data_IF_488484557259
#
_entry.id   IF_488484557259
#
_cell.length_a   1.000
_cell.length_b   1.000
_cell.length_c   1.000
_cell.angle_alpha   90.00
_cell.angle_beta   90.00
_cell.angle_gamma   90.00
#
_symmetry.space_group_name_H-M   'P 1'
#
loop_
_entity.id
_entity.type
_entity.pdbx_description
1 polymer ?
#
# COMPACT_ATOMS: atom_id res chain seq x y z
N UNK A 1 1.00 -14.72 4.29
CA UNK A 1 2.10 -13.70 3.80
C UNK A 1 1.81 -12.67 5.01
N UNK A 2 1.04 -12.75 6.04
CA UNK A 2 0.63 -11.86 6.56
C UNK A 2 1.78 -11.71 7.93
N UNK A 3 2.61 -12.78 8.49
CA UNK A 3 3.43 -12.82 8.76
C UNK A 3 4.28 -12.06 8.34
N UNK A 4 4.67 -11.93 6.57
CA UNK A 4 5.61 -11.80 6.50
C UNK A 4 5.80 -10.00 6.68
N UNK A 5 4.57 -9.53 6.18
CA UNK A 5 4.38 -8.00 6.02
C UNK A 5 4.80 -7.79 7.58
N UNK A 6 4.52 -8.64 8.63
CA UNK A 6 4.51 -7.79 10.18
C UNK A 6 6.20 -7.48 10.61
N UNK A 7 6.91 -8.20 10.24
CA UNK A 7 8.38 -8.08 10.18
C UNK A 7 9.26 -6.77 10.12
N UNK A 8 8.92 -6.05 8.44
CA UNK A 8 8.54 -5.01 7.91
C UNK A 8 8.23 -3.54 8.60
N UNK A 9 6.65 -3.94 8.80
CA UNK A 9 6.15 -3.10 9.10
C UNK A 9 6.17 -2.02 10.69
N UNK A 10 7.16 -3.36 11.26
CA UNK A 10 7.61 -2.67 12.82
C UNK A 10 9.10 -2.16 12.38
N UNK A 11 10.08 -2.92 11.74
CA UNK A 11 11.20 -2.39 11.23
C UNK A 11 11.15 -0.79 10.91
N UNK A 12 9.58 -0.47 10.42
CA UNK A 12 9.61 0.59 9.88
C UNK A 12 8.59 1.84 10.51
N UNK A 13 8.19 0.85 12.09
CA UNK A 13 7.48 1.94 12.88
C UNK A 13 8.25 2.79 13.29
N UNK A 14 9.69 2.51 13.70
CA UNK A 14 10.50 3.80 14.39
C UNK A 14 10.91 5.49 13.35
N UNK A 15 10.73 4.95 12.08
CA UNK A 15 11.13 5.85 11.14
C UNK A 15 10.06 6.88 10.44
N UNK A 16 8.80 5.77 11.03
CA UNK A 16 7.38 6.56 10.82
C UNK A 16 7.12 8.07 11.81
N UNK A 17 7.25 6.83 13.23
CA UNK A 17 7.35 7.66 14.14
C UNK A 17 8.34 8.94 14.31
N UNK A 18 9.47 8.98 13.64
CA UNK A 18 10.64 10.00 13.10
C UNK A 18 9.98 10.78 12.38
N UNK A 19 9.53 10.33 11.39
CA UNK A 19 8.83 11.35 10.47
C UNK A 19 7.76 12.45 11.05
N UNK A 20 7.04 11.81 11.58
CA UNK A 20 5.54 12.39 12.03
C UNK A 20 6.22 13.60 13.46
N UNK A 21 6.87 13.27 13.73
CA UNK A 21 7.65 14.11 14.55
C UNK A 21 8.55 15.14 14.08
N UNK A 22 9.57 14.92 13.63
CA UNK A 22 10.25 16.04 12.49
C UNK A 22 9.07 16.87 11.43
N UNK A 23 8.35 15.91 10.61
CA UNK A 23 8.02 16.87 9.16
C UNK A 23 6.04 16.89 9.55
N UNK A 24 5.62 16.92 10.55
CA UNK A 24 4.35 16.78 10.54
C UNK A 24 3.76 17.94 11.45
N UNK A 25 3.68 19.07 10.77
CA UNK A 25 3.73 20.43 11.37
C UNK A 25 2.08 20.52 12.23
N UNK A 26 1.67 20.02 13.22
CA UNK A 26 0.61 19.89 13.87
C UNK A 26 0.16 21.51 14.43
N UNK A 27 0.69 22.37 14.04
CA UNK A 27 0.11 24.31 14.42
C UNK A 27 -0.74 24.47 13.38
N UNK A 28 -0.70 24.43 12.35
CA UNK A 28 -1.24 24.34 10.99
C UNK A 28 -2.17 23.50 10.85
N UNK A 29 -1.98 22.40 11.61
CA UNK A 29 -3.49 21.64 11.29
C UNK A 29 -4.48 21.51 12.25
N UNK A 30 -4.04 22.00 13.52
CA UNK A 30 -4.65 22.39 14.92
C UNK A 30 -5.93 23.41 14.82
N UNK A 31 -5.52 24.41 13.83
CA UNK A 31 -6.28 25.50 13.50
C UNK A 31 -7.79 25.50 12.60
N UNK A 32 -7.44 24.01 12.08
CA UNK A 32 -8.42 23.78 10.80
C UNK A 32 -9.47 22.90 11.39
N UNK A 33 -9.52 22.04 12.07
CA UNK A 33 -10.88 21.29 12.89
C UNK A 33 -11.14 20.69 14.21
N UNK A 34 -12.22 20.55 14.18
CA UNK A 34 -12.41 19.21 15.63
C UNK A 34 -12.08 17.59 14.95
N UNK A 35 -11.46 17.41 13.91
CA UNK A 35 -11.24 15.70 14.00
C UNK A 35 -10.16 15.69 12.81
N UNK A 36 -9.34 15.12 13.01
CA UNK A 36 -8.43 14.06 12.32
C UNK A 36 -8.42 12.90 11.67
N UNK A 37 -8.33 13.34 10.46
CA UNK A 37 -8.29 12.08 9.42
C UNK A 37 -7.28 11.28 8.65
N UNK A 38 -7.32 10.00 8.67
CA UNK A 38 -6.24 9.62 8.54
C UNK A 38 -6.70 8.29 7.51
N UNK A 39 -6.04 7.66 6.18
CA UNK A 39 -7.24 6.89 5.45
C UNK A 39 -5.37 5.58 5.40
N UNK A 40 -5.84 4.47 5.38
CA UNK A 40 -4.91 3.49 4.96
C UNK A 40 -5.87 2.37 3.88
N UNK A 41 -4.69 2.95 2.74
CA UNK A 41 -5.10 2.67 1.49
C UNK A 41 -4.19 0.88 1.30
N UNK A 42 -5.06 0.23 1.00
CA UNK A 42 -4.88 -1.56 1.00
C UNK A 42 -4.49 -1.89 2.43
N UNK A 43 -5.94 -1.75 2.72
CA UNK A 43 -5.53 -1.62 4.63
C UNK A 43 -5.53 -4.29 4.93
N UNK A 44 -6.28 -4.45 3.00
CA UNK A 44 -6.78 -5.68 3.35
C UNK A 44 -7.82 -6.00 4.98
N UNK A 45 -7.64 -7.30 5.48
CA UNK A 45 -8.61 -7.74 6.56
C UNK A 45 -7.99 -7.91 8.27
N UNK A 46 -6.74 -7.30 7.65
CA UNK A 46 -6.06 -7.17 9.33
C UNK A 46 -5.43 -8.46 9.51
N UNK A 47 -4.68 -8.29 11.06
CA UNK A 47 -4.40 -7.20 11.80
C UNK A 47 -3.78 -6.14 11.79
N UNK A 48 -3.01 -6.19 10.91
CA UNK A 48 -1.54 -4.93 10.66
C UNK A 48 -1.85 -3.66 10.34
N UNK A 49 -3.09 -3.74 9.31
CA UNK A 49 -4.07 -1.86 9.66
C UNK A 49 -4.28 -1.73 11.28
N UNK A 50 -4.89 -2.26 11.62
CA UNK A 50 -5.15 -2.10 13.12
C UNK A 50 -3.76 -1.48 13.85
N UNK A 51 -2.93 -2.51 13.79
CA UNK A 51 -1.66 -1.98 14.65
C UNK A 51 -1.02 -1.02 13.91
N UNK A 52 -0.88 -0.40 12.59
CA UNK A 52 -0.22 0.56 11.84
C UNK A 52 -1.35 1.82 12.51
N UNK A 53 -2.56 2.06 12.39
CA UNK A 53 -3.10 3.20 12.32
C UNK A 53 -3.16 3.38 13.67
N UNK A 54 -3.19 2.53 14.81
CA UNK A 54 -3.19 2.69 16.03
C UNK A 54 -1.67 3.59 16.62
N UNK A 55 -0.26 2.58 15.73
CA UNK A 55 0.85 3.20 16.62
C UNK A 55 0.83 4.64 15.60
N UNK A 56 0.57 5.05 14.46
CA UNK A 56 0.48 6.37 13.79
C UNK A 56 -0.27 7.01 14.46
N UNK A 57 -1.50 7.44 14.94
CA UNK A 57 -2.39 7.76 15.57
C UNK A 57 -1.56 8.38 17.51
N UNK A 58 -1.31 7.09 17.64
CA UNK A 58 -0.43 7.85 18.87
C UNK A 58 0.62 8.24 19.10
N UNK A 59 1.63 8.43 17.45
CA UNK A 59 2.60 9.21 17.51
C UNK A 59 2.12 10.81 16.74
N UNK A 60 0.62 10.87 16.49
CA UNK A 60 0.08 12.17 15.73
C UNK A 60 -0.51 12.64 16.98
N UNK A 61 -0.95 11.79 18.18
CA UNK A 61 -1.56 12.58 19.74
C UNK A 61 -0.30 13.12 20.78
N UNK A 62 0.66 12.30 20.13
CA UNK A 62 1.97 12.97 20.85
C UNK A 62 2.35 13.83 20.48
N UNK A 63 2.34 14.37 19.59
CA UNK A 63 2.77 15.35 18.69
C UNK A 63 1.98 16.36 18.66
N UNK A 64 0.84 16.69 19.11
CA UNK A 64 -0.58 17.09 19.21
C UNK A 64 -0.69 17.92 20.45
N UNK A 65 -0.36 16.74 21.48
CA UNK A 65 -0.54 16.97 22.72
C UNK A 65 1.11 18.19 22.94
N UNK A 66 2.66 17.95 22.21
CA UNK A 66 3.71 18.64 22.46
C UNK A 66 3.25 19.99 21.66
N UNK A 67 2.88 20.44 20.88
CA UNK A 67 2.49 21.63 19.18
C UNK A 67 1.55 22.30 19.83
N UNK A 68 0.36 21.87 20.36
CA UNK A 68 -0.66 22.12 21.05
C UNK A 68 -1.22 22.29 22.47
N UNK A 69 -0.67 22.43 23.53
CA UNK A 69 -0.65 21.91 24.85
C UNK A 69 -2.16 22.16 24.95
N UNK A 70 -2.84 23.53 24.37
CA UNK A 70 -3.95 24.51 25.34
C UNK A 70 -4.94 23.79 24.21
N UNK A 71 -4.89 23.06 23.31
CA UNK A 71 -5.90 22.83 22.59
C UNK A 71 -6.73 21.44 22.77
N UNK A 72 -7.75 21.08 22.72
CA UNK A 72 -8.32 19.67 22.93
C UNK A 72 -7.93 18.84 21.42
N UNK A 73 -7.87 17.66 22.34
CA UNK A 73 -7.29 16.62 21.49
C UNK A 73 -8.58 16.00 20.19
N UNK A 74 -8.13 16.18 18.98
CA UNK A 74 -8.97 16.33 18.06
C UNK A 74 -10.13 14.37 18.33
N UNK A 75 -10.95 14.27 17.19
CA UNK A 75 -11.59 12.97 17.83
C UNK A 75 -10.61 12.41 16.04
N UNK A 76 -10.43 11.41 16.47
CA UNK A 76 -9.72 10.78 15.53
C UNK A 76 -10.69 9.82 14.62
N UNK A 77 -10.26 9.82 12.78
CA UNK A 77 -11.09 8.84 12.52
C UNK A 77 -10.35 8.14 11.09
N UNK A 78 -10.52 6.95 11.04
CA UNK A 78 -9.49 6.39 10.36
C UNK A 78 -10.38 5.61 9.02
N UNK A 79 -9.48 5.86 7.82
CA UNK A 79 -10.50 4.68 7.28
C UNK A 79 -9.84 3.84 6.58
N UNK A 80 -10.30 3.00 6.60
CA UNK A 80 -9.78 1.79 5.72
C UNK A 80 -10.19 1.40 4.05
N UNK A 81 -9.16 1.63 3.45
CA UNK A 81 -9.57 1.32 1.89
C UNK A 81 -8.79 0.18 1.59
N UNK A 82 -9.56 -0.83 0.90
CA UNK A 82 -9.07 -1.96 0.18
C UNK A 82 -10.28 -1.65 -1.46
N UNK A 83 -9.67 -2.76 -1.96
CA UNK A 83 -10.48 -3.25 -3.18
C UNK A 83 -12.02 -3.35 -2.86
N UNK A 84 -12.65 -2.66 -3.34
CA UNK A 84 -14.34 -3.49 -3.67
C UNK A 84 -14.39 -4.94 -3.22
N UNK A 85 -13.72 -6.18 -3.76
CA UNK A 85 -13.71 -7.34 -3.59
C UNK A 85 -13.45 -7.91 -2.21
N UNK A 86 -12.90 -6.62 -1.14
CA UNK A 86 -11.77 -7.10 -0.28
C UNK A 86 -13.30 -7.47 0.78
N UNK A 87 -12.11 -8.07 1.92
CA UNK A 87 -13.44 -8.98 2.59
C UNK A 87 -13.42 -7.63 4.21
N UNK A 88 -14.27 -6.42 3.80
CA UNK A 88 -15.01 -5.91 5.11
C UNK A 88 -15.26 -6.21 5.98
N UNK A 89 -15.81 -7.37 5.81
CA UNK A 89 -16.80 -8.27 7.18
C UNK A 89 -15.67 -8.58 8.01
N UNK A 90 -14.77 -9.34 7.76
CA UNK A 90 -13.49 -9.95 8.71
C UNK A 90 -12.71 -9.09 9.03
N UNK A 91 -12.55 -7.73 8.04
CA UNK A 91 -11.82 -6.35 8.96
C UNK A 91 -12.64 -5.88 10.14
N UNK A 92 -14.32 -6.03 9.72
CA UNK A 92 -14.90 -5.39 10.81
C UNK A 92 -14.88 -5.69 12.03
N UNK A 93 -15.76 -7.29 12.07
CA UNK A 93 -15.41 -8.64 12.93
C UNK A 93 -13.75 -8.86 13.88
N UNK A 94 -13.16 -8.44 13.56
CA UNK A 94 -11.69 -8.23 13.88
C UNK A 94 -11.24 -7.04 14.59
N UNK A 95 -12.26 -5.86 14.37
CA UNK A 95 -11.60 -4.11 15.00
C UNK A 95 -11.21 -4.34 16.15
N UNK A 96 -10.46 -4.04 16.96
CA UNK A 96 -9.87 -3.49 18.23
C UNK A 96 -10.98 -2.65 19.11
N UNK A 97 -11.71 -3.03 20.47
CA UNK A 97 -12.84 -2.98 21.29
C UNK A 97 -12.38 -1.36 21.83
N UNK A 98 -10.71 -1.84 22.22
CA UNK A 98 -10.48 -0.51 23.06
C UNK A 98 -9.66 0.41 22.10
N UNK A 99 -9.88 0.64 20.98
CA UNK A 99 -9.31 1.63 19.88
C UNK A 99 -9.81 3.14 20.35
N UNK A 100 -9.11 4.23 19.89
CA UNK A 100 -9.71 5.31 20.61
C UNK A 100 -9.44 6.32 19.13
N UNK A 101 -10.11 5.37 18.83
CA UNK A 101 -10.77 6.10 16.70
C UNK A 101 -11.98 5.34 16.81
N UNK A 102 -13.14 6.72 15.45
CA UNK A 102 -13.82 5.99 14.79
C UNK A 102 -13.36 5.83 13.39
N UNK A 103 -14.18 4.39 12.81
CA UNK A 103 -14.04 3.67 11.68
C UNK A 103 -14.88 4.10 10.24
N UNK A 104 -14.76 4.12 9.40
CA UNK A 104 -15.38 3.76 8.11
C UNK A 104 -14.52 2.84 7.02
N UNK A 105 -15.32 2.28 6.24
CA UNK A 105 -14.98 1.47 5.26
C UNK A 105 -14.63 2.52 4.01
N UNK A 106 -14.05 2.09 2.94
CA UNK A 106 -13.65 3.03 1.43
C UNK A 106 -13.74 1.76 0.61
N UNK A 107 -14.59 1.19 -0.03
CA UNK A 107 -14.35 0.49 -0.69
C UNK A 107 -13.94 1.32 -2.78
N UNK A 108 -13.05 0.74 -3.35
CA UNK A 108 -12.31 1.04 -4.48
C UNK A 108 -10.91 1.00 -4.63
N UNK A 109 -10.34 0.98 -5.65
CA UNK A 109 -8.94 1.05 -6.47
C UNK A 109 -8.76 2.74 -5.70
N UNK A 110 -7.57 2.20 -4.81
CA UNK A 110 -6.38 3.37 -4.78
C UNK A 110 -5.80 4.16 -5.81
N UNK A 111 -5.83 3.77 -7.25
CA UNK A 111 -5.03 4.58 -8.57
C UNK A 111 -6.45 5.67 -8.94
N UNK A 112 -7.06 6.09 -7.90
CA UNK A 112 -8.44 7.11 -8.39
C UNK A 112 -8.94 7.72 -7.05
N UNK A 113 -9.23 8.75 -7.41
CA UNK A 113 -10.10 9.32 -6.31
C UNK A 113 -11.55 8.76 -5.76
N UNK A 114 -11.20 8.52 -4.09
CA UNK A 114 -11.80 7.96 -2.97
C UNK A 114 -12.04 9.09 -1.93
N UNK A 115 -11.39 10.34 -1.96
CA UNK A 115 -12.06 11.01 -0.91
C UNK A 115 -12.56 12.41 -1.31
N UNK A 116 -13.48 13.25 -0.87
CA UNK A 116 -13.69 14.60 -1.24
C UNK A 116 -12.19 15.23 -0.83
N UNK A 117 -11.95 16.92 -1.50
CA UNK A 117 -10.70 17.41 -1.45
C UNK A 117 -10.54 18.08 -0.47
N UNK A 118 -9.00 17.93 0.39
CA UNK A 118 -8.56 18.43 1.12
C UNK A 118 -9.56 17.75 2.33
N UNK A 119 -9.35 16.62 2.53
CA UNK A 119 -10.69 15.74 3.66
C UNK A 119 -9.45 14.96 4.02
N UNK A 120 -8.29 14.47 3.72
CA UNK A 120 -7.31 13.42 4.93
C UNK A 120 -5.93 14.30 5.14
N UNK A 121 -5.72 14.17 6.38
CA UNK A 121 -4.76 14.86 7.31
C UNK A 121 -3.33 13.69 7.27
N UNK A 122 -3.52 12.65 6.67
CA UNK A 122 -2.50 11.63 7.04
C UNK A 122 -3.05 10.45 6.13
N UNK A 123 -2.13 9.80 4.87
CA UNK A 123 -2.35 8.96 4.17
C UNK A 123 -1.19 7.81 4.67
N UNK A 124 -1.61 6.61 4.77
CA UNK A 124 -0.36 5.86 5.08
C UNK A 124 -0.95 4.45 3.92
N UNK A 125 0.20 3.80 3.15
CA UNK A 125 0.26 2.66 2.52
C UNK A 125 1.16 1.40 3.00
N UNK A 126 0.68 0.83 3.03
CA UNK A 126 2.03 -0.91 2.94
C UNK A 126 1.71 -1.86 2.47
N UNK A 127 2.69 -2.09 1.71
CA UNK A 127 2.78 -3.54 1.18
C UNK A 127 1.49 -3.59 -0.16
N UNK A 128 0.87 -2.59 -0.51
CA UNK A 128 0.09 -2.54 -1.27
C UNK A 128 0.32 -1.76 -3.00
N UNK A 129 0.98 -0.67 -2.87
CA UNK A 129 1.03 0.23 -4.08
C UNK A 129 2.75 -0.68 -5.25
N UNK A 130 2.42 -1.37 -4.90
CA UNK A 130 3.14 -2.45 -6.11
C UNK A 130 2.20 -3.72 -6.73
N UNK A 131 1.40 -3.96 -6.22
CA UNK A 131 0.24 -4.31 -7.21
C UNK A 131 0.19 -2.85 -8.18
N UNK A 132 -0.05 -3.35 -9.52
CA UNK A 132 -0.72 -2.68 -10.55
C UNK A 132 -1.84 -2.59 -10.69
N UNK A 133 -2.36 -1.30 -11.36
CA UNK A 133 -3.96 -1.23 -11.82
C UNK A 133 -4.47 -2.15 -13.05
N UNK A 134 -3.57 -2.98 -13.84
CA UNK A 134 -3.55 -3.94 -14.60
C UNK A 134 -1.89 -4.15 -15.33
N UNK A 135 -2.17 -5.58 -16.22
CA UNK A 135 -1.36 -6.17 -16.76
C UNK A 135 -0.57 -5.01 -18.03
N UNK A 136 0.45 -4.68 -18.08
CA UNK A 136 0.38 -3.90 -19.47
C UNK A 136 0.22 -4.89 -20.98
N UNK A 137 -0.42 -4.03 -21.36
CA UNK A 137 -1.20 -4.39 -22.78
C UNK A 137 -0.55 -5.36 -23.21
N UNK A 138 0.80 -4.50 -23.75
CA UNK A 138 2.26 -5.15 -24.40
C UNK A 138 2.37 -6.41 -23.95
N UNK A 139 2.50 -7.14 -22.61
CA UNK A 139 2.76 -8.04 -22.23
C UNK A 139 1.99 -9.48 -22.83
N UNK A 140 0.50 -8.95 -22.80
CA UNK A 140 -0.64 -9.80 -23.72
C UNK A 140 -0.61 -10.19 -25.18
N UNK A 141 0.05 -8.73 -25.63
CA UNK A 141 0.48 -9.45 -27.23
C UNK A 141 1.08 -9.94 -27.83
N UNK A 142 0.71 -11.37 -28.58
CA UNK A 142 1.87 -12.21 -28.57
C UNK A 142 2.52 -12.05 -30.45
N UNK A 143 2.39 -10.68 -30.70
CA UNK A 143 3.06 -9.95 -31.82
C UNK A 143 4.55 -8.78 -31.05
N UNK A 144 4.04 -8.63 -30.08
CA UNK A 144 4.47 -7.66 -29.39
C UNK A 144 6.28 -8.11 -28.68
N UNK A 145 7.21 -7.42 -29.00
CA UNK A 145 8.29 -7.67 -28.52
C UNK A 145 8.56 -7.59 -26.55
N UNK A 146 8.04 -7.48 -26.21
CA UNK A 146 7.68 -7.35 -25.00
C UNK A 146 6.92 -8.30 -24.00
N UNK A 147 6.13 -9.42 -25.53
CA UNK A 147 5.08 -10.38 -25.18
C UNK A 147 5.60 -11.44 -24.17
N UNK A 148 5.39 -11.87 -23.37
CA UNK A 148 6.12 -12.48 -21.55
C UNK A 148 5.85 -13.89 -22.05
N UNK A 149 6.00 -15.07 -23.07
CA UNK A 149 5.46 -16.26 -23.38
C UNK A 149 6.30 -17.12 -22.83
N UNK A 150 5.32 -18.09 -21.87
CA UNK A 150 5.76 -19.39 -20.99
C UNK A 150 6.02 -18.61 -19.32
N UNK A 151 5.87 -17.14 -19.13
CA UNK A 151 6.25 -16.47 -17.79
C UNK A 151 5.56 -16.06 -17.03
N UNK A 152 5.60 -15.64 -16.35
CA UNK A 152 4.15 -15.02 -15.06
C UNK A 152 4.67 -13.54 -14.79
N UNK A 153 5.81 -13.48 -14.98
CA UNK A 153 6.60 -11.95 -14.17
C UNK A 153 8.00 -11.80 -14.93
N UNK A 154 8.75 -10.66 -14.43
CA UNK A 154 9.72 -10.02 -14.74
C UNK A 154 10.92 -10.31 -14.60
N UNK A 155 11.18 -11.20 -13.55
CA UNK A 155 12.38 -11.66 -12.74
C UNK A 155 13.67 -12.29 -13.24
N UNK A 156 13.68 -12.46 -14.11
CA UNK A 156 14.30 -12.92 -15.39
C UNK A 156 14.22 -12.98 -16.49
N UNK A 157 13.76 -12.10 -17.36
CA UNK A 157 13.31 -11.57 -18.47
C UNK A 157 14.18 -10.75 -19.24
N UNK A 158 13.46 -10.31 -20.64
CA UNK A 158 14.19 -9.52 -21.32
C UNK A 158 13.54 -8.14 -20.90
N UNK A 159 15.03 -6.77 -20.96
CA UNK A 159 14.52 -5.54 -20.79
C UNK A 159 13.14 -5.28 -20.79
N UNK A 160 12.71 -5.52 -22.43
CA UNK A 160 11.73 -4.86 -22.49
C UNK A 160 10.36 -5.33 -21.70
N UNK A 161 10.05 -6.55 -21.08
CA UNK A 161 8.88 -6.77 -19.93
C UNK A 161 9.08 -5.98 -18.89
N UNK A 162 10.29 -5.83 -18.64
CA UNK A 162 10.65 -4.55 -17.43
C UNK A 162 10.44 -3.87 -17.67
N UNK A 163 10.50 -3.12 -18.84
CA UNK A 163 10.16 -1.68 -19.56
C UNK A 163 8.60 -1.53 -19.39
N UNK A 164 8.38 -2.50 -20.02
CA UNK A 164 6.32 -2.59 -19.98
C UNK A 164 5.72 -2.39 -18.27
N UNK A 165 6.09 -3.22 -17.29
CA UNK A 165 5.97 -3.39 -16.19
C UNK A 165 6.23 -1.96 -15.54
N UNK A 166 7.55 -1.45 -15.81
CA UNK A 166 7.61 -0.19 -15.09
C UNK A 166 7.06 1.39 -15.41
N UNK A 167 6.93 1.22 -16.66
CA UNK A 167 5.81 1.98 -17.22
C UNK A 167 4.31 1.79 -17.15
N UNK A 168 4.08 0.97 -16.92
CA UNK A 168 2.47 0.80 -16.13
C UNK A 168 2.60 1.11 -14.55
N UNK A 169 3.63 0.73 -13.69
CA UNK A 169 3.78 1.25 -12.43
C UNK A 169 4.27 2.89 -12.70
N UNK A 170 4.69 3.69 -13.14
CA UNK A 170 5.46 4.79 -13.21
C UNK A 170 3.78 5.77 -13.82
N UNK A 171 2.68 4.95 -14.35
CA UNK A 171 1.57 5.62 -14.53
C UNK A 171 0.38 5.35 -13.76
N UNK A 172 0.44 4.00 -12.65
CA UNK A 172 -0.44 4.02 -11.79
C UNK A 172 0.11 4.67 -10.41
N UNK A 173 1.36 5.20 -9.91
CA UNK A 173 1.77 5.93 -9.16
C UNK A 173 1.60 7.13 -9.34
N UNK A 174 1.62 8.00 -10.73
CA UNK A 174 1.41 9.16 -10.96
C UNK A 174 -0.13 9.59 -10.69
N UNK A 175 -1.27 8.31 -10.67
CA UNK A 175 -2.84 8.52 -10.77
C UNK A 175 -2.75 8.28 -9.19
N UNK A 176 -1.89 7.46 -8.64
CA UNK A 176 -2.38 7.57 -7.20
C UNK A 176 -1.78 8.79 -6.41
N UNK A 177 -0.21 9.28 -6.91
CA UNK A 177 0.27 10.61 -6.32
C UNK A 177 -0.72 12.07 -6.74
N UNK A 178 -1.37 11.99 -7.60
CA UNK A 178 -2.04 12.91 -7.94
C UNK A 178 -3.43 12.84 -7.02
N UNK A 179 -4.40 11.82 -7.00
CA UNK A 179 -5.26 11.59 -6.44
C UNK A 179 -5.50 11.90 -4.98
N UNK A 180 -3.94 11.25 -4.49
CA UNK A 180 -3.60 11.78 -3.00
C UNK A 180 -3.19 13.39 -2.77
N UNK A 181 -2.36 13.92 -3.72
CA UNK A 181 -2.15 15.65 -3.64
C UNK A 181 -3.73 16.06 -3.43
N UNK A 182 -4.99 15.66 -4.23
CA UNK A 182 -5.98 16.50 -3.57
C UNK A 182 -7.06 16.62 -2.49
N UNK A 183 -6.55 15.17 -2.53
CA UNK A 183 -7.38 14.67 -1.03
C UNK A 183 -6.85 14.87 -0.19
N UNK A 184 -5.27 15.09 0.37
CA UNK A 184 -4.57 15.45 1.80
C UNK A 184 -5.16 17.04 1.88
N UNK A 185 -5.05 17.19 2.67
CA UNK A 185 -4.74 18.86 3.32
C UNK A 185 -3.81 19.80 3.14
N UNK A 186 -3.76 21.05 2.88
CA UNK A 186 -2.26 21.39 3.12
C UNK A 186 -1.56 20.85 4.29
N UNK A 187 -0.13 20.99 4.53
CA UNK A 187 0.73 20.45 5.76
C UNK A 187 0.53 19.24 5.75
N UNK A 188 -0.88 18.46 5.01
CA UNK A 188 -0.78 16.56 5.49
C UNK A 188 0.64 15.99 4.79
N UNK A 189 0.15 14.53 5.27
CA UNK A 189 1.49 13.88 5.41
C UNK A 189 0.84 12.36 4.57
N UNK A 190 1.68 12.18 3.65
CA UNK A 190 1.85 10.49 3.05
C UNK A 190 3.04 9.45 3.36
N UNK A 191 2.65 8.92 4.18
CA UNK A 191 3.64 7.63 4.25
C UNK A 191 3.70 6.27 3.60
N UNK A 192 4.46 6.31 2.71
CA UNK A 192 4.51 4.74 1.86
C UNK A 192 5.61 3.55 2.24
N UNK A 193 5.02 2.56 2.34
CA UNK A 193 6.03 1.31 2.28
C UNK A 193 5.48 0.46 1.26
N UNK A 194 6.81 -0.34 0.70
CA UNK A 194 6.11 -1.28 -0.93
C UNK A 194 7.45 -2.03 -0.42
N UNK A 195 7.53 -3.42 -0.88
CA UNK A 195 8.82 -4.04 -1.72
C UNK A 195 9.20 -3.22 -2.56
N UNK A 196 10.29 -3.37 -2.86
CA UNK A 196 11.45 -2.64 -3.47
C UNK A 196 12.80 -3.91 -3.83
N UNK A 197 13.30 -3.20 -5.18
CA UNK A 197 14.88 -3.67 -5.85
C UNK A 197 15.44 -3.26 -5.30
N UNK A 198 16.30 -4.09 -4.30
CA UNK A 198 17.60 -3.77 -3.78
C UNK A 198 18.68 -2.72 -5.04
N UNK A 199 19.23 -1.83 -5.11
CA UNK A 199 20.29 -1.06 -6.04
C UNK A 199 21.56 -2.32 -6.35
N UNK A 200 21.76 -2.97 -7.61
CA UNK A 200 22.55 -3.93 -8.14
C UNK A 200 22.50 -5.11 -7.50
N UNK A 201 21.02 -5.63 -7.10
CA UNK A 201 20.77 -7.01 -7.18
C UNK A 201 19.79 -7.10 -8.32
N UNK A 202 20.37 -8.21 -9.00
CA UNK A 202 18.51 -8.12 -10.21
C UNK A 202 17.52 -8.88 -9.39
N UNK A 203 16.48 -8.92 -10.34
CA UNK A 203 15.11 -8.94 -9.65
C UNK A 203 14.97 -10.61 -8.88
N UNK A 204 15.04 -11.66 -9.85
CA UNK A 204 15.69 -12.99 -9.58
C UNK A 204 16.26 -13.45 -8.50
N UNK A 205 17.01 -12.51 -7.79
CA UNK A 205 18.09 -12.82 -6.53
C UNK A 205 17.20 -11.98 -5.39
N UNK A 206 15.94 -10.97 -5.26
CA UNK A 206 15.52 -10.88 -4.47
C UNK A 206 14.15 -12.10 -4.13
N UNK A 207 14.16 -11.38 -2.45
CA UNK A 207 13.00 -12.85 -1.91
C UNK A 207 11.97 -12.38 -2.78
N UNK A 208 11.08 -11.21 -3.30
CA UNK A 208 10.44 -11.60 -4.15
C UNK A 208 10.10 -12.03 -5.51
N UNK A 209 11.13 -12.18 -6.09
CA UNK A 209 11.19 -12.74 -7.47
C UNK A 209 11.97 -14.63 -7.34
N UNK A 210 12.82 -14.78 -6.56
CA UNK A 210 12.90 -16.14 -6.30
C UNK A 210 11.22 -16.91 -6.13
N UNK A 211 10.25 -16.37 -4.82
CA UNK A 211 9.13 -16.98 -4.74
C UNK A 211 8.45 -16.71 -5.90
N UNK A 212 8.66 -16.26 -6.55
CA UNK A 212 7.40 -15.71 -8.45
C UNK A 212 7.94 -16.89 -9.41
N UNK A 213 9.41 -17.26 -9.55
CA UNK A 213 10.20 -18.16 -9.95
C UNK A 213 9.79 -19.77 -9.80
N UNK A 214 9.50 -19.68 -8.16
CA UNK A 214 9.51 -21.04 -7.71
C UNK A 214 7.72 -21.54 -8.36
N UNK A 215 6.99 -20.03 -8.23
CA UNK A 215 5.15 -20.23 -8.62
C UNK A 215 5.56 -20.54 -10.01
N UNK A 216 6.20 -20.30 -10.66
CA UNK A 216 6.25 -20.16 -12.41
C UNK A 216 6.86 -21.64 -12.69
N UNK A 217 7.52 -22.44 -11.75
CA UNK A 217 7.77 -24.02 -12.10
C UNK A 217 6.55 -24.93 -11.85
N UNK A 218 6.56 -24.51 -10.71
CA UNK A 218 4.79 -24.80 -10.20
C UNK A 218 3.86 -25.18 -11.43
N UNK A 219 3.66 -23.93 -12.12
CA UNK A 219 2.99 -23.88 -13.21
C UNK A 219 3.11 -24.72 -15.05
N UNK A 220 4.75 -24.20 -14.89
CA UNK A 220 5.35 -25.36 -16.27
C UNK A 220 5.10 -26.74 -15.79
N UNK A 221 5.30 -27.31 -14.50
CA UNK A 221 4.84 -28.41 -14.04
C UNK A 221 3.84 -29.13 -14.57
N UNK A 222 3.10 -28.09 -14.50
CA UNK A 222 1.19 -28.86 -14.53
C UNK A 222 0.87 -28.28 -15.76
N UNK A 223 1.55 -27.67 -16.85
CA UNK A 223 1.88 -27.81 -18.50
C UNK A 223 1.90 -28.97 -18.79
N UNK A 224 3.28 -29.74 -18.32
CA UNK A 224 4.00 -30.74 -18.79
C UNK A 224 3.49 -31.69 -18.34
N UNK A 225 1.99 -31.77 -17.37
CA UNK A 225 1.95 -33.13 -17.37
C UNK A 225 0.39 -33.17 -17.90
N UNK A 226 -0.16 -32.64 -18.14
CA UNK A 226 -0.87 -32.30 -19.26
C UNK A 226 -0.55 -32.70 -20.75
N UNK A 227 0.78 -32.25 -21.08
CA UNK A 227 1.52 -32.46 -22.12
C UNK A 227 1.73 -33.73 -22.61
N UNK A 228 2.00 -35.01 -21.48
CA UNK A 228 2.79 -35.98 -21.60
C UNK A 228 1.17 -36.88 -22.05
N UNK A 229 1.37 -37.92 -22.88
CA UNK A 229 0.35 -38.66 -23.14
C UNK A 229 -0.09 -39.80 -21.87
N UNK A 230 -0.93 -40.53 -21.65
CA UNK A 230 -0.85 -41.24 -20.57
C UNK A 230 -0.22 -42.79 -20.98
N UNK A 231 0.62 -43.29 -20.06
CA UNK A 231 1.42 -44.47 -20.62
C UNK A 231 0.05 -45.59 -20.94
#
# INVERSE_FOLDING_TARGET
>A
MLLRQRKPANAVREKIDEAIAEKLDMETLCSSGKSFHIADFGCSTGPNTFIAMQNILESVERKYKSQCPTSQIPEFQAFFNDQASNDFNTLFTTLPLDRQYLVARVPGSFHGRLFPDSSLHFAYSSTALHWLSKVPEELLDKNSASFNKGRIYYSNTLDKVVDAYSSQFAKDMEIFLDARAKELVAGGMLVMTMPGQPNGIPCCQTGMGMMIDYLESCFLDMVNEVSTPPK
#
